data_IF_946487627405
#
_entry.id   IF_946487627405
#
_cell.length_a   1.000
_cell.length_b   1.000
_cell.length_c   1.000
_cell.angle_alpha   90.00
_cell.angle_beta   90.00
_cell.angle_gamma   90.00
#
_symmetry.space_group_name_H-M   'P 1'
#
loop_
_entity.id
_entity.type
_entity.pdbx_description
1 polymer ?
#
# COMPACT_ATOMS: atom_id res chain seq x y z
N UNK A 1 20.44 -6.30 -20.08
CA UNK A 1 19.66 -7.05 -19.12
C UNK A 1 18.59 -5.67 -18.94
N UNK A 2 17.85 -7.19 -18.61
CA UNK A 2 16.06 -6.38 -18.55
C UNK A 2 15.93 -6.19 -16.37
N UNK A 3 15.79 -4.57 -16.60
CA UNK A 3 14.88 -4.38 -15.29
C UNK A 3 13.86 -5.25 -14.71
N UNK A 4 13.11 -5.71 -14.04
CA UNK A 4 12.03 -6.48 -13.78
C UNK A 4 11.20 -5.26 -13.19
N UNK A 5 10.14 -4.73 -13.88
CA UNK A 5 9.68 -3.83 -13.45
C UNK A 5 9.21 -3.97 -11.71
N UNK A 6 8.99 -3.29 -10.64
CA UNK A 6 8.31 -3.69 -9.47
C UNK A 6 6.86 -3.47 -9.53
N UNK A 7 6.26 -4.16 -9.05
CA UNK A 7 4.82 -4.21 -8.62
C UNK A 7 4.16 -3.22 -7.62
N UNK A 8 2.95 -2.48 -7.44
CA UNK A 8 2.38 -2.19 -6.65
C UNK A 8 0.96 -2.11 -6.91
N UNK A 9 0.39 -2.58 -5.87
CA UNK A 9 -1.14 -2.56 -5.15
C UNK A 9 -1.48 -1.54 -4.93
N UNK A 10 -2.36 -0.69 -5.21
CA UNK A 10 -2.69 0.67 -4.64
C UNK A 10 -4.42 0.70 -4.31
N UNK A 11 -4.59 0.81 -2.45
CA UNK A 11 -5.89 0.51 -2.07
C UNK A 11 -6.38 1.70 -2.02
N UNK A 12 -7.10 2.51 -2.34
CA UNK A 12 -8.34 3.29 -2.09
C UNK A 12 -9.65 3.13 -2.33
N UNK A 13 -10.57 3.87 -1.75
CA UNK A 13 -12.03 3.56 -1.90
C UNK A 13 -12.57 4.72 -2.66
N UNK A 14 -11.51 5.84 -2.87
CA UNK A 14 -11.62 6.76 -3.92
C UNK A 14 -10.83 7.05 -5.67
N UNK A 15 -11.39 6.80 -6.56
CA UNK A 15 -11.25 6.53 -7.50
C UNK A 15 -10.40 7.87 -8.31
N UNK A 16 -10.54 9.00 -7.84
CA UNK A 16 -9.80 9.89 -8.37
C UNK A 16 -8.24 9.93 -7.68
N UNK A 17 -8.14 8.94 -5.92
CA UNK A 17 -6.95 9.52 -5.42
C UNK A 17 -6.18 7.80 -6.14
N UNK A 18 -6.65 6.46 -6.55
CA UNK A 18 -6.26 5.59 -7.47
C UNK A 18 -5.69 6.04 -8.65
N UNK A 19 -6.33 6.97 -9.08
CA UNK A 19 -5.77 7.81 -11.07
C UNK A 19 -4.51 8.57 -10.39
N UNK A 20 -4.65 9.11 -9.54
CA UNK A 20 -3.76 10.04 -9.21
C UNK A 20 -2.35 8.89 -8.73
N UNK A 21 -2.14 8.11 -7.80
CA UNK A 21 -1.29 7.43 -7.46
C UNK A 21 -1.26 6.36 -9.04
N UNK A 22 -2.18 6.15 -9.25
CA UNK A 22 -1.42 5.05 -10.71
C UNK A 22 -0.43 5.92 -11.54
N UNK A 23 -0.89 7.05 -12.16
CA UNK A 23 -0.22 8.06 -12.64
C UNK A 23 1.28 8.34 -12.22
N UNK A 24 1.50 8.21 -10.99
CA UNK A 24 2.63 9.28 -10.25
C UNK A 24 3.46 7.64 -10.14
N UNK A 25 3.24 6.50 -9.53
CA UNK A 25 3.66 4.78 -9.76
C UNK A 25 4.34 4.60 -11.09
N UNK A 26 3.21 4.51 -12.51
CA UNK A 26 3.84 4.35 -13.26
C UNK A 26 4.66 5.45 -14.26
N UNK A 27 4.56 6.25 -14.11
CA UNK A 27 5.60 7.74 -14.61
C UNK A 27 7.13 7.21 -13.78
N UNK A 28 6.83 6.49 -12.52
CA UNK A 28 7.93 6.24 -11.60
C UNK A 28 8.75 4.68 -11.99
N UNK A 29 8.09 4.05 -12.78
CA UNK A 29 8.57 2.97 -13.60
C UNK A 29 7.55 1.36 -12.48
N UNK A 30 6.73 1.55 -11.90
CA UNK A 30 5.89 0.53 -11.22
C UNK A 30 4.79 0.06 -12.06
N UNK A 31 4.80 -1.37 -12.39
CA UNK A 31 3.87 -2.20 -12.57
C UNK A 31 2.54 -1.90 -11.85
N UNK A 32 1.24 -0.87 -12.11
CA UNK A 32 0.27 -0.80 -11.01
C UNK A 32 -0.88 -1.48 -11.18
N UNK A 33 -1.60 -1.90 -9.72
CA UNK A 33 -3.07 -3.00 -9.92
C UNK A 33 -3.39 -2.25 -8.77
N UNK A 34 -4.48 -2.26 -9.24
CA UNK A 34 -5.60 -0.97 -8.55
C UNK A 34 -6.82 -2.07 -7.33
N UNK A 35 -7.07 -1.56 -6.39
CA UNK A 35 -8.51 -2.05 -5.73
C UNK A 35 -9.04 -1.33 -4.83
N UNK A 36 -10.63 -0.85 -5.04
CA UNK A 36 -11.23 0.00 -4.27
C UNK A 36 -11.96 -0.39 -3.17
N UNK A 37 -11.83 -2.08 -3.00
CA UNK A 37 -12.49 -2.79 -1.35
C UNK A 37 -11.29 -2.79 -0.63
N UNK A 38 -11.52 -3.25 0.50
CA UNK A 38 -10.40 -4.26 0.80
C UNK A 38 -10.44 -6.10 0.44
N UNK A 39 -11.43 -6.03 0.36
CA UNK A 39 -11.64 -7.66 -0.40
C UNK A 39 -11.34 -8.08 -1.26
N UNK A 40 -11.17 -6.97 -2.20
CA UNK A 40 -10.59 -7.37 -4.17
C UNK A 40 -9.22 -7.19 -3.78
N UNK A 41 -8.50 -6.16 -3.05
CA UNK A 41 -7.32 -6.29 -2.30
C UNK A 41 -6.42 -7.16 -1.76
N UNK A 42 -7.42 -7.86 -1.42
CA UNK A 42 -6.89 -9.49 -0.17
C UNK A 42 -7.16 -10.56 -1.31
N UNK A 43 -8.37 -10.30 -2.32
CA UNK A 43 -8.08 -11.65 -3.38
C UNK A 43 -6.89 -11.00 -4.27
N UNK A 44 -5.75 -10.29 -4.78
CA UNK A 44 -5.74 -9.22 -5.75
C UNK A 44 -3.90 -10.17 -4.73
N UNK A 45 -4.20 -9.75 -3.81
CA UNK A 45 -2.43 -9.90 -3.09
C UNK A 45 -2.37 -11.64 -3.14
N UNK A 46 -3.07 -12.04 -2.87
CA UNK A 46 -3.00 -13.74 -2.73
C UNK A 46 -2.95 -14.40 -4.29
N UNK A 47 -3.71 -14.03 -4.97
CA UNK A 47 -3.88 -14.93 -6.41
C UNK A 47 -2.09 -14.35 -7.07
N UNK A 48 -1.67 -12.81 -6.72
CA UNK A 48 -0.21 -13.06 -7.38
C UNK A 48 -0.23 -11.85 -6.15
N UNK A 49 1.18 -11.92 -5.26
CA UNK A 49 1.65 -11.22 -4.28
C UNK A 49 2.33 -10.41 -4.94
N UNK A 50 1.88 -8.63 -4.40
CA UNK A 50 2.98 -7.23 -5.39
C UNK A 50 3.94 -7.53 -4.22
N UNK A 51 5.02 -6.38 -4.77
CA UNK A 51 5.97 -5.77 -4.04
C UNK A 51 5.78 -5.22 -3.03
N UNK A 52 5.17 -4.33 -2.81
CA UNK A 52 4.22 -3.51 -1.77
C UNK A 52 2.76 -3.10 -2.14
N UNK A 53 2.16 -2.57 -0.77
CA UNK A 53 0.90 -2.93 -0.89
C UNK A 53 0.80 -1.02 -0.49
N UNK A 54 0.38 -0.26 -1.04
CA UNK A 54 0.04 1.27 -0.36
C UNK A 54 -1.60 1.44 -0.08
N UNK A 55 -2.20 1.46 1.19
CA UNK A 55 -2.97 0.78 1.54
C UNK A 55 -3.87 2.09 2.44
N UNK A 56 -5.23 2.40 2.15
CA UNK A 56 -5.83 3.34 2.43
C UNK A 56 -6.55 2.91 3.73
N UNK A 57 -6.55 3.62 5.26
CA UNK A 57 -6.93 2.92 6.12
C UNK A 57 -8.63 3.02 6.01
N UNK A 58 -9.09 4.21 6.08
CA UNK A 58 -10.34 4.74 5.69
C UNK A 58 -11.05 4.05 4.62
N UNK A 59 -11.80 2.76 4.49
CA UNK A 59 -12.62 2.28 3.88
C UNK A 59 -13.64 1.77 4.36
N UNK A 60 -14.86 1.71 3.23
CA UNK A 60 -16.12 0.86 3.96
C UNK A 60 -15.98 -0.26 3.80
N UNK A 61 -16.86 -1.30 4.60
CA UNK A 61 -16.99 -2.41 4.92
C UNK A 61 -15.49 -3.00 6.08
N UNK A 62 -14.84 -3.36 4.80
CA UNK A 62 -13.25 -3.70 5.27
C UNK A 62 -11.87 -2.41 5.25
N UNK A 63 -12.02 -2.14 6.40
CA UNK A 63 -10.77 -0.98 6.65
C UNK A 63 -9.62 -1.50 6.65
N UNK A 64 -8.81 -0.51 6.18
CA UNK A 64 -7.29 -0.87 6.19
C UNK A 64 -6.27 -1.94 7.02
N UNK A 65 -6.95 -1.47 8.38
CA UNK A 65 -6.77 -2.13 9.45
C UNK A 65 -6.59 -3.79 9.32
N UNK A 66 -7.95 -4.05 9.09
CA UNK A 66 -8.38 -5.61 8.68
C UNK A 66 -7.69 -5.52 7.41
N UNK A 67 -7.54 -4.96 6.49
CA UNK A 67 -6.67 -5.43 5.21
C UNK A 67 -5.58 -5.88 5.26
N UNK A 68 -4.66 -4.83 6.23
CA UNK A 68 -3.31 -5.36 6.79
C UNK A 68 -3.55 -6.50 7.28
N UNK A 69 -4.45 -7.07 8.58
CA UNK A 69 -4.00 -8.16 9.61
C UNK A 69 -4.47 -8.93 8.62
N UNK A 70 -5.57 -9.26 8.08
CA UNK A 70 -5.65 -10.60 7.16
C UNK A 70 -3.86 -10.34 6.09
N UNK A 71 -3.30 -9.59 5.26
CA UNK A 71 -2.19 -9.79 4.58
C UNK A 71 -1.26 -10.42 5.25
N UNK A 72 -0.66 -9.62 6.29
CA UNK A 72 0.24 -10.18 7.35
C UNK A 72 0.12 -11.74 8.00
N UNK A 73 -1.21 -12.26 7.86
CA UNK A 73 -2.06 -12.94 8.83
C UNK A 73 -1.52 -14.29 8.17
N UNK A 74 -1.55 -13.99 6.75
CA UNK A 74 -1.16 -15.11 5.60
C UNK A 74 0.34 -15.45 4.92
N UNK A 75 0.78 -16.32 4.53
CA UNK A 75 1.57 -16.84 4.76
C UNK A 75 1.75 -16.64 2.71
N UNK A 76 1.53 -16.04 1.90
CA UNK A 76 1.41 -15.56 1.02
C UNK A 76 1.55 -14.19 0.81
N UNK A 77 1.16 -13.95 1.89
CA UNK A 77 1.15 -12.21 1.97
C UNK A 77 2.20 -11.29 2.94
N UNK A 78 2.34 -12.30 4.19
CA UNK A 78 3.11 -11.70 5.32
C UNK A 78 4.35 -10.77 5.11
N UNK A 79 5.26 -11.34 3.94
CA UNK A 79 6.64 -10.50 3.72
C UNK A 79 6.54 -9.15 3.09
N UNK A 80 5.27 -9.58 2.51
CA UNK A 80 4.95 -8.39 1.45
C UNK A 80 5.15 -6.83 2.52
N UNK A 81 5.85 -6.12 2.12
CA UNK A 81 5.90 -4.52 2.73
C UNK A 81 4.19 -3.80 2.78
N UNK A 82 3.69 -3.36 4.03
CA UNK A 82 2.36 -2.61 3.42
C UNK A 82 2.95 -1.32 3.63
N UNK A 83 2.84 0.11 3.12
CA UNK A 83 2.05 1.67 3.52
C UNK A 83 0.89 1.79 3.50
N UNK A 84 0.84 1.87 4.67
CA UNK A 84 -0.30 2.50 5.36
C UNK A 84 -0.53 4.35 5.01
N UNK A 85 -2.16 4.81 4.45
CA UNK A 85 -1.73 6.19 3.93
C UNK A 85 -3.61 6.60 4.14
N UNK A 86 -3.41 7.41 5.02
CA UNK A 86 -4.29 7.85 5.76
C UNK A 86 -4.41 9.28 6.31
N UNK A 87 -5.45 9.80 6.21
CA UNK A 87 -6.13 10.93 6.83
C UNK A 87 -5.61 11.46 8.07
N UNK A 88 -6.02 10.00 9.06
CA UNK A 88 -5.48 10.46 10.43
C UNK A 88 -3.99 10.10 10.85
N UNK A 89 -3.20 10.70 10.36
CA UNK A 89 -1.87 10.84 10.98
C UNK A 89 -1.58 11.78 12.12
N UNK A 90 -1.54 10.71 13.36
CA UNK A 90 -2.10 10.93 14.48
C UNK A 90 -0.73 10.26 15.22
N UNK A 91 0.04 10.49 15.96
CA UNK A 91 1.08 9.77 16.42
C UNK A 91 0.46 8.37 16.76
N UNK A 92 -0.60 8.61 17.54
CA UNK A 92 -1.29 6.98 18.07
C UNK A 92 -1.39 6.31 16.86
N UNK A 93 -1.75 6.62 15.89
CA UNK A 93 -2.24 5.73 14.78
C UNK A 93 -0.88 5.49 14.24
N UNK A 94 0.05 6.19 13.78
CA UNK A 94 1.05 5.91 13.15
C UNK A 94 1.37 4.56 13.75
N UNK A 95 1.60 4.46 15.48
CA UNK A 95 2.16 3.58 16.37
C UNK A 95 1.81 2.24 16.02
N UNK A 96 -0.02 2.31 16.27
CA UNK A 96 -0.60 1.19 16.11
C UNK A 96 -0.62 0.77 14.80
N UNK A 97 -0.49 1.09 13.51
CA UNK A 97 0.09 0.30 12.19
C UNK A 97 1.77 0.43 12.20
N UNK A 98 2.14 0.22 13.09
CA UNK A 98 3.58 0.15 12.97
C UNK A 98 3.66 -1.40 13.56
N UNK A 99 2.51 -1.38 14.99
CA UNK A 99 2.61 -2.36 16.13
C UNK A 99 1.68 -3.85 14.87
N UNK A 100 1.12 -3.40 14.60
CA UNK A 100 0.24 -4.35 13.21
C UNK A 100 1.18 -4.73 12.03
N UNK A 101 2.08 -4.39 12.27
CA UNK A 101 3.08 -4.95 11.32
C UNK A 101 3.72 -4.11 10.13
N UNK A 102 2.81 -3.06 9.62
CA UNK A 102 2.99 -2.11 8.32
C UNK A 102 4.20 -1.44 8.66
N UNK A 103 4.99 -1.33 7.47
CA UNK A 103 6.29 -0.48 7.08
C UNK A 103 6.04 0.38 7.31
N UNK A 104 5.54 1.19 6.89
CA UNK A 104 5.08 2.94 6.84
C UNK A 104 3.70 3.56 7.20
N UNK A 105 3.74 4.30 7.31
CA UNK A 105 2.51 5.11 7.31
C UNK A 105 2.66 6.80 7.00
N UNK A 106 2.01 7.30 5.98
CA UNK A 106 1.83 8.59 5.16
C UNK A 106 0.18 9.22 5.52
N UNK A 107 0.69 10.17 5.83
CA UNK A 107 -0.80 11.30 5.96
C UNK A 107 -0.93 11.59 5.06
N UNK A 108 -2.18 11.70 4.57
CA UNK A 108 -3.45 12.74 3.81
C UNK A 108 -3.26 14.22 4.25
N UNK A 109 -3.35 15.29 3.56
CA UNK A 109 -2.48 15.37 2.11
C UNK A 109 -1.42 14.94 2.28
N UNK A 110 -0.93 14.14 0.81
CA UNK A 110 0.80 13.59 0.54
C UNK A 110 0.63 14.47 -0.47
N UNK A 111 2.16 14.67 -1.04
CA UNK A 111 2.69 15.01 -2.11
C UNK A 111 2.92 13.71 -3.07
N UNK A 112 2.22 13.39 -4.35
CA UNK A 112 2.56 12.61 -5.33
C UNK A 112 4.15 12.02 -4.95
N UNK A 113 5.13 12.82 -5.28
CA UNK A 113 6.52 12.66 -4.84
C UNK A 113 6.99 12.34 -3.82
N UNK A 114 6.74 12.75 -2.62
CA UNK A 114 7.36 12.17 -1.46
C UNK A 114 6.06 10.51 -1.21
N UNK A 115 4.98 10.37 -1.41
CA UNK A 115 4.81 9.42 -2.05
C UNK A 115 5.55 8.16 -2.57
N UNK A 116 5.43 8.22 -3.45
CA UNK A 116 6.85 7.43 -4.03
C UNK A 116 8.51 6.75 -3.63
N UNK A 117 8.74 8.05 -2.88
CA UNK A 117 10.08 8.17 -2.34
C UNK A 117 9.98 7.30 -1.04
N UNK A 118 8.70 7.83 -0.69
CA UNK A 118 8.61 6.38 0.81
C UNK A 118 8.33 5.05 0.58
N UNK A 119 8.12 4.75 -0.43
CA UNK A 119 7.76 3.30 -1.26
C UNK A 119 8.71 3.20 -1.40
N UNK A 120 9.37 3.27 -2.44
CA UNK A 120 11.26 3.31 -2.78
C UNK A 120 12.00 3.37 -1.57
N UNK A 121 11.56 3.26 -0.74
CA UNK A 121 12.98 3.81 0.72
C UNK A 121 12.20 2.05 1.09
N UNK A 122 11.04 2.08 0.82
CA UNK A 122 10.64 0.52 1.89
C UNK A 122 11.24 -0.43 1.14
N UNK A 123 11.25 -0.04 -0.12
CA UNK A 123 11.82 -1.18 -0.94
C UNK A 123 12.74 -1.70 -1.05
N UNK A 124 13.65 -0.57 -0.88
CA UNK A 124 15.12 -0.76 -0.84
C UNK A 124 15.66 -1.38 0.53
N UNK A 125 15.60 -1.20 1.51
CA UNK A 125 15.54 -1.52 2.90
C UNK A 125 15.29 -3.25 2.93
N UNK A 126 14.16 -3.45 2.03
CA UNK A 126 13.67 -4.77 1.79
C UNK A 126 14.56 -5.57 1.27
N UNK A 127 15.98 -5.39 0.57
CA UNK A 127 16.70 -6.33 -0.47
C UNK A 127 17.86 -6.73 0.21
#
# INVERSE_FOLDING_TARGET
>A
MSQQKRTILIVDDEEDVLDLLQLVFETSGFLVRRASTGKAAVSSAWEQPPDVVLLDVMMPEMDGWQVLRTLKGDERTRNVPVVMLSARAERRDKMIGLQEGAEGYIAKPFSPAEVVREVQSFLERGS
#
